data_IF_144244482766
#
_entry.id   IF_144244482766
#
_cell.length_a   1.000
_cell.length_b   1.000
_cell.length_c   1.000
_cell.angle_alpha   90.00
_cell.angle_beta   90.00
_cell.angle_gamma   90.00
#
_symmetry.space_group_name_H-M   'P 1'
#
loop_
_entity.id
_entity.type
_entity.pdbx_description
1 polymer ?
#
# COMPACT_ATOMS: atom_id res chain seq x y z
N UNK A 1 -38.13 16.75 10.13
CA UNK A 1 -39.84 16.32 9.79
C UNK A 1 -40.29 16.75 11.34
N UNK A 2 -40.89 18.35 11.24
CA UNK A 2 -40.65 19.08 12.14
C UNK A 2 -42.41 19.06 12.37
N UNK A 3 -42.22 19.33 13.86
CA UNK A 3 -43.76 18.99 14.51
C UNK A 3 -44.07 20.69 14.86
N UNK A 4 -43.71 21.58 14.08
CA UNK A 4 -44.45 22.79 13.84
C UNK A 4 -45.34 23.14 12.78
N UNK A 5 -45.73 21.91 11.97
CA UNK A 5 -46.88 22.12 10.78
C UNK A 5 -47.42 22.07 11.83
N UNK A 6 -48.26 21.24 13.07
CA UNK A 6 -48.95 20.77 13.40
C UNK A 6 -49.63 21.33 14.64
N UNK A 7 -49.02 22.80 14.76
CA UNK A 7 -49.58 23.76 16.36
C UNK A 7 -49.54 24.73 15.15
N UNK A 8 -50.84 25.20 14.85
CA UNK A 8 -50.96 26.72 13.80
C UNK A 8 -52.03 27.09 14.69
N UNK A 9 -51.44 28.16 15.56
CA UNK A 9 -51.92 28.78 16.24
C UNK A 9 -51.31 30.48 16.72
N UNK A 10 -52.05 31.64 16.71
CA UNK A 10 -51.69 32.91 16.19
C UNK A 10 -50.35 33.48 17.47
N UNK A 11 -49.91 34.67 16.74
CA UNK A 11 -48.96 35.65 17.32
C UNK A 11 -49.57 36.23 19.09
N UNK A 12 -49.15 35.73 20.05
CA UNK A 12 -49.18 36.20 21.52
C UNK A 12 -47.84 36.39 22.13
N UNK A 13 -47.07 37.68 22.39
CA UNK A 13 -45.80 37.88 23.38
C UNK A 13 -44.50 37.51 22.71
N UNK A 14 -43.72 38.25 22.36
CA UNK A 14 -42.72 37.59 21.67
C UNK A 14 -41.08 37.66 22.71
N UNK A 15 -41.41 37.17 23.63
CA UNK A 15 -39.83 37.51 24.62
C UNK A 15 -39.63 35.81 24.98
N UNK A 16 -40.81 35.21 25.02
CA UNK A 16 -40.46 33.63 25.63
C UNK A 16 -40.40 32.57 24.28
N UNK A 17 -40.64 32.45 23.13
CA UNK A 17 -40.77 31.25 22.25
C UNK A 17 -38.97 31.86 21.50
N UNK A 18 -38.44 32.77 21.35
CA UNK A 18 -37.14 33.29 20.85
C UNK A 18 -36.23 31.91 21.78
N UNK A 19 -36.46 32.58 23.28
CA UNK A 19 -35.47 31.38 24.31
C UNK A 19 -35.60 30.72 24.37
N UNK A 20 -37.02 30.06 23.79
CA UNK A 20 -37.14 28.46 23.99
C UNK A 20 -36.65 27.73 22.61
N UNK A 21 -36.55 28.94 21.56
CA UNK A 21 -36.29 28.00 20.37
C UNK A 21 -34.76 28.54 20.24
N UNK A 22 -33.99 28.89 20.85
CA UNK A 22 -32.94 29.52 21.06
C UNK A 22 -31.73 27.95 22.31
N UNK A 23 -32.70 27.95 23.05
CA UNK A 23 -32.23 27.01 24.43
C UNK A 23 -32.54 25.38 23.06
N UNK A 24 -33.81 25.20 22.79
CA UNK A 24 -33.74 24.05 22.14
C UNK A 24 -32.80 23.69 20.92
N UNK A 25 -32.52 24.69 20.15
CA UNK A 25 -31.40 24.85 19.30
C UNK A 25 -29.73 24.37 19.76
N UNK A 26 -29.41 25.44 20.81
CA UNK A 26 -28.53 24.93 21.30
C UNK A 26 -28.29 24.06 22.61
N UNK A 27 -29.38 22.87 22.59
CA UNK A 27 -29.32 21.71 23.10
C UNK A 27 -28.88 20.77 22.12
N UNK A 28 -29.41 21.09 20.92
CA UNK A 28 -29.15 20.26 19.99
C UNK A 28 -27.83 20.02 19.39
N UNK A 29 -27.42 21.37 19.17
CA UNK A 29 -25.88 21.46 18.59
C UNK A 29 -25.32 21.21 19.92
N UNK A 30 -25.29 21.51 21.10
CA UNK A 30 -24.16 20.82 21.84
C UNK A 30 -24.36 19.37 21.99
N UNK A 31 -25.49 18.47 21.53
CA UNK A 31 -25.29 16.87 21.60
C UNK A 31 -24.35 16.98 20.48
N UNK A 32 -24.56 17.35 19.22
CA UNK A 32 -23.60 17.14 18.08
C UNK A 32 -22.56 17.41 18.14
N UNK A 33 -22.00 18.69 18.68
CA UNK A 33 -20.49 19.20 18.95
C UNK A 33 -19.92 18.31 20.45
N UNK A 34 -20.24 17.34 20.93
CA UNK A 34 -20.40 16.10 22.12
C UNK A 34 -19.77 15.01 21.54
N UNK A 35 -20.80 14.49 20.22
CA UNK A 35 -20.60 13.21 19.85
C UNK A 35 -18.84 13.44 18.48
N UNK A 36 -19.77 15.15 17.88
CA UNK A 36 -18.17 15.07 17.66
C UNK A 36 -16.52 15.28 18.10
N UNK A 37 -16.77 15.52 19.78
CA UNK A 37 -16.15 15.48 21.08
C UNK A 37 -15.54 14.50 20.97
N UNK A 38 -16.20 13.70 21.15
CA UNK A 38 -16.08 11.61 21.78
C UNK A 38 -15.51 11.40 20.85
N UNK A 39 -15.85 11.32 19.28
CA UNK A 39 -15.41 11.19 18.66
C UNK A 39 -13.94 11.02 18.26
N UNK A 40 -13.51 12.36 17.84
CA UNK A 40 -11.89 13.17 18.08
C UNK A 40 -11.27 12.47 19.75
N UNK A 41 -11.75 12.39 20.91
CA UNK A 41 -11.28 12.00 21.73
C UNK A 41 -10.84 10.14 21.61
N UNK A 42 -11.53 9.58 20.86
CA UNK A 42 -11.49 8.35 20.81
C UNK A 42 -10.39 8.09 19.06
N UNK A 43 -10.43 9.15 18.28
CA UNK A 43 -9.91 9.00 17.65
C UNK A 43 -8.35 9.44 17.60
N UNK A 44 -7.96 10.55 18.45
CA UNK A 44 -6.67 11.06 19.15
C UNK A 44 -5.69 9.88 19.48
N UNK A 45 -6.55 8.80 20.22
CA UNK A 45 -5.97 7.51 21.02
C UNK A 45 -5.62 6.91 19.54
N UNK A 46 -6.46 6.08 18.49
CA UNK A 46 -6.43 5.57 17.80
C UNK A 46 -5.16 6.29 16.66
N UNK A 47 -5.34 7.29 16.34
CA UNK A 47 -4.13 7.86 15.55
C UNK A 47 -2.82 7.73 16.54
N UNK A 48 -2.45 8.34 17.37
CA UNK A 48 -1.39 7.76 18.25
C UNK A 48 -1.09 6.15 18.01
N UNK A 49 -2.28 5.79 18.24
CA UNK A 49 -1.40 4.26 18.08
C UNK A 49 -1.10 3.81 16.74
N UNK A 50 -1.95 4.03 16.28
CA UNK A 50 -1.38 4.03 14.54
C UNK A 50 -0.18 4.58 14.61
N UNK A 51 0.17 5.99 14.86
CA UNK A 51 1.68 6.72 14.46
C UNK A 51 2.51 5.75 15.16
N UNK A 52 2.31 5.11 16.90
CA UNK A 52 3.35 4.11 16.77
C UNK A 52 3.81 2.88 16.29
N UNK A 53 2.65 2.17 15.88
CA UNK A 53 2.61 1.19 14.88
C UNK A 53 3.61 1.21 13.83
N UNK A 54 3.47 2.37 13.16
CA UNK A 54 3.61 2.52 11.43
C UNK A 54 5.51 3.15 11.81
N UNK A 55 5.76 3.70 12.81
CA UNK A 55 7.15 3.70 13.69
C UNK A 55 7.89 2.68 13.80
N UNK A 56 7.40 1.81 14.64
CA UNK A 56 7.85 0.47 14.66
C UNK A 56 8.24 -0.58 13.57
N UNK A 57 7.43 -0.44 12.93
CA UNK A 57 7.13 -1.28 11.00
C UNK A 57 8.19 -0.71 10.79
N UNK A 58 8.21 0.93 10.40
CA UNK A 58 9.26 1.54 9.63
C UNK A 58 10.82 1.52 10.28
N UNK A 59 10.92 1.23 11.65
CA UNK A 59 12.20 0.85 11.99
C UNK A 59 12.56 -0.53 11.85
N UNK A 60 11.65 -1.56 11.80
CA UNK A 60 11.57 -2.81 11.32
C UNK A 60 12.21 -2.96 10.24
N UNK A 61 11.27 -2.26 9.27
CA UNK A 61 11.46 -2.53 7.94
C UNK A 61 13.41 -2.19 7.10
N UNK A 62 13.63 -0.91 7.98
CA UNK A 62 14.98 -0.35 7.62
C UNK A 62 15.92 -1.39 8.53
N UNK A 63 15.90 -1.88 9.66
CA UNK A 63 17.00 -2.60 10.06
C UNK A 63 16.42 -4.22 9.85
N UNK A 64 15.34 -4.50 9.01
CA UNK A 64 15.56 -5.95 8.83
C UNK A 64 15.86 -6.18 7.58
N UNK A 65 14.84 -5.39 6.59
CA UNK A 65 14.13 -5.28 5.12
C UNK A 65 15.66 -4.89 4.43
N UNK A 66 16.25 -4.17 5.07
CA UNK A 66 17.63 -3.70 4.44
C UNK A 66 18.74 -5.04 4.60
N UNK A 67 18.90 -5.70 5.68
CA UNK A 67 19.80 -6.64 5.54
C UNK A 67 19.25 -7.98 4.82
N UNK A 68 17.83 -8.26 5.11
CA UNK A 68 17.13 -9.39 4.20
C UNK A 68 17.97 -8.52 2.68
N UNK A 69 17.62 -7.68 2.90
CA UNK A 69 17.76 -7.34 0.80
C UNK A 69 19.02 -7.61 0.30
N UNK A 70 20.02 -7.19 1.68
CA UNK A 70 21.34 -7.16 0.78
C UNK A 70 21.90 -8.84 1.04
N UNK A 71 21.24 -9.72 1.66
CA UNK A 71 21.07 -10.76 1.89
C UNK A 71 20.90 -11.55 0.86
N UNK A 72 19.67 -11.79 -0.12
CA UNK A 72 19.08 -11.85 -0.94
C UNK A 72 20.13 -11.75 -2.29
N UNK A 73 20.29 -10.58 -1.96
CA UNK A 73 21.51 -9.93 -3.37
C UNK A 73 22.71 -10.96 -3.74
N UNK A 74 23.26 -11.34 -2.11
CA UNK A 74 24.47 -11.89 -2.58
C UNK A 74 23.74 -13.18 -2.80
N UNK A 75 22.94 -13.68 -2.23
CA UNK A 75 22.53 -14.91 -2.87
C UNK A 75 22.43 -15.34 -4.08
N UNK A 76 21.61 -14.08 -4.78
CA UNK A 76 21.26 -13.94 -6.10
C UNK A 76 22.46 -13.85 -7.10
N UNK A 77 23.16 -13.42 -6.76
CA UNK A 77 24.72 -12.83 -7.61
C UNK A 77 25.42 -14.29 -7.43
N UNK A 78 25.33 -15.24 -6.75
CA UNK A 78 26.19 -16.20 -6.26
C UNK A 78 25.48 -17.40 -7.29
N UNK A 79 23.59 -17.51 -7.40
CA UNK A 79 23.32 -18.40 -8.23
C UNK A 79 23.42 -18.50 -9.23
N UNK A 80 23.28 -16.29 -9.79
CA UNK A 80 23.39 -16.30 -10.93
C UNK A 80 25.13 -16.27 -11.74
N UNK A 81 25.95 -16.64 -11.16
CA UNK A 81 27.47 -16.81 -11.43
C UNK A 81 27.64 -18.47 -11.45
N UNK A 82 26.91 -19.26 -10.71
CA UNK A 82 27.18 -20.64 -10.48
C UNK A 82 26.11 -21.37 -11.78
N UNK A 83 25.00 -20.45 -11.95
CA UNK A 83 24.31 -20.66 -13.43
C UNK A 83 25.03 -20.39 -14.50
N UNK A 84 25.90 -19.30 -14.58
CA UNK A 84 26.71 -18.72 -16.07
C UNK A 84 27.53 -19.65 -15.78
N UNK A 85 28.36 -20.08 -14.69
CA UNK A 85 29.35 -20.87 -15.31
C UNK A 85 28.96 -22.42 -15.69
N UNK A 86 27.73 -23.03 -15.53
CA UNK A 86 26.96 -24.03 -15.63
C UNK A 86 26.45 -23.76 -17.48
N UNK A 87 26.16 -22.73 -17.72
CA UNK A 87 26.04 -22.58 -19.07
C UNK A 87 27.16 -22.80 -20.29
N UNK A 88 28.24 -21.68 -19.84
CA UNK A 88 29.08 -21.77 -19.93
C UNK A 88 30.40 -23.26 -20.42
N UNK A 89 30.03 -23.77 -19.07
CA UNK A 89 31.32 -25.19 -19.20
C UNK A 89 29.97 -25.98 -20.07
N UNK A 90 28.41 -25.88 -20.41
CA UNK A 90 27.74 -27.01 -21.04
C UNK A 90 27.44 -26.37 -22.30
N UNK A 91 26.79 -25.04 -22.44
CA UNK A 91 26.66 -24.69 -23.42
C UNK A 91 27.86 -24.68 -24.23
N UNK A 92 29.06 -24.15 -24.09
CA UNK A 92 30.20 -23.54 -25.09
C UNK A 92 30.44 -25.25 -25.45
N UNK A 93 31.26 -26.38 -24.98
CA UNK A 93 31.21 -27.37 -25.54
C UNK A 93 30.06 -28.19 -26.59
N UNK A 94 28.84 -27.88 -26.02
CA UNK A 94 27.59 -28.14 -27.23
C UNK A 94 27.49 -27.26 -28.26
N UNK A 95 27.43 -25.92 -27.96
CA UNK A 95 27.33 -25.07 -29.48
C UNK A 95 28.59 -25.00 -30.26
N UNK A 96 29.94 -25.30 -29.65
CA UNK A 96 31.19 -25.64 -30.58
C UNK A 96 30.89 -27.35 -31.19
N UNK A 97 30.78 -28.15 -30.35
CA UNK A 97 30.54 -29.65 -30.86
C UNK A 97 29.93 -29.45 -32.08
N UNK A 98 28.19 -28.90 -31.86
CA UNK A 98 27.55 -28.53 -32.98
C UNK A 98 27.67 -27.56 -34.21
N UNK A 99 28.51 -26.80 -33.59
CA UNK A 99 28.86 -25.79 -34.69
C UNK A 99 30.10 -26.65 -35.56
N UNK A 100 30.97 -27.72 -34.95
CA UNK A 100 31.76 -28.70 -35.79
C UNK A 100 31.53 -29.55 -36.29
N UNK A 101 29.64 -30.46 -36.00
CA UNK A 101 29.09 -31.35 -36.88
C UNK A 101 28.70 -30.48 -38.37
N UNK A 102 28.11 -28.83 -37.70
CA UNK A 102 27.84 -28.72 -38.85
C UNK A 102 28.42 -28.07 -40.01
N UNK A 103 30.21 -27.92 -39.14
CA UNK A 103 31.03 -27.27 -40.41
C UNK A 103 31.76 -28.39 -41.09
N UNK A 104 31.75 -29.33 -40.40
CA UNK A 104 31.97 -30.80 -41.31
C UNK A 104 31.03 -31.35 -42.33
N UNK A 105 30.19 -30.73 -41.94
CA UNK A 105 28.56 -30.80 -42.91
C UNK A 105 29.43 -29.93 -44.31
N UNK A 106 30.08 -28.92 -43.96
CA UNK A 106 30.27 -28.05 -45.39
C UNK A 106 30.75 -28.99 -46.49
N UNK A 107 29.60 -29.74 -47.42
CA UNK A 107 30.03 -30.32 -48.71
C UNK A 107 31.04 -30.16 -49.40
N UNK A 108 31.85 -30.96 -49.47
CA UNK A 108 32.55 -31.00 -50.55
C UNK A 108 31.73 -30.86 -51.67
N UNK A 109 32.03 -30.14 -52.11
CA UNK A 109 31.76 -29.45 -53.31
C UNK A 109 32.26 -29.74 -54.17
N UNK A 110 32.98 -30.84 -54.98
CA UNK A 110 33.80 -31.36 -55.85
C UNK A 110 33.11 -30.62 -57.05
N UNK A 111 33.31 -29.05 -57.18
CA UNK A 111 33.44 -28.49 -59.22
C UNK A 111 34.01 -29.33 -59.60
N UNK A 112 33.06 -30.58 -60.02
CA UNK A 112 33.45 -31.70 -61.33
C UNK A 112 32.56 -30.73 -62.55
N UNK A 113 33.02 -29.92 -63.46
CA UNK A 113 33.03 -29.06 -64.28
C UNK A 113 33.78 -27.88 -64.58
#
# INVERSE_FOLDING_TARGET
MDFEDVIAEPYGTHSFDGVWKASYTTFTITKYWCYRLLSALVGIPLSIIWGVLFALISFCHIWAVVPCVKSYMIEIQCVGRMFSLCVRTFCDPLFEAIGKVFSAVKVTLQKQG
#
